data_IF_013101177717
#
_entry.id   IF_013101177717
#
_cell.length_a   1.000
_cell.length_b   1.000
_cell.length_c   1.000
_cell.angle_alpha   90.00
_cell.angle_beta   90.00
_cell.angle_gamma   90.00
#
_symmetry.space_group_name_H-M   'P 1'
#
loop_
_entity.id
_entity.type
_entity.pdbx_description
1 polymer ?
#
# COMPACT_ATOMS: atom_id res chain seq x y z
N UNK A 1 14.48 14.70 29.23
CA UNK A 1 14.65 15.06 28.01
C UNK A 1 13.36 15.21 26.71
N UNK A 2 13.10 16.25 26.76
CA UNK A 2 11.38 16.58 25.56
C UNK A 2 12.11 16.09 24.13
N UNK A 3 10.98 15.49 23.66
CA UNK A 3 11.43 15.04 22.22
C UNK A 3 10.93 16.19 21.37
N UNK A 4 11.67 16.42 20.31
CA UNK A 4 11.38 17.29 19.08
C UNK A 4 10.86 16.88 17.71
N UNK A 5 9.48 16.51 17.54
CA UNK A 5 9.27 15.86 16.81
C UNK A 5 8.33 16.69 15.66
N UNK A 6 9.23 16.23 14.61
CA UNK A 6 8.89 17.54 13.53
C UNK A 6 7.32 15.80 12.78
N UNK A 7 6.21 16.75 12.18
CA UNK A 7 4.99 15.67 11.08
C UNK A 7 4.89 16.48 9.84
N UNK A 8 5.25 16.04 9.05
CA UNK A 8 5.02 16.48 7.80
C UNK A 8 3.41 16.10 6.94
N UNK A 9 2.66 16.88 6.51
CA UNK A 9 1.54 16.69 6.66
C UNK A 9 1.77 16.64 4.57
N UNK A 10 0.90 16.17 3.97
CA UNK A 10 0.97 15.85 2.27
C UNK A 10 -0.35 16.20 2.41
N UNK A 11 -0.95 16.27 0.65
CA UNK A 11 -2.24 16.26 0.49
C UNK A 11 -3.07 15.04 0.38
N UNK A 12 -2.41 14.38 0.97
CA UNK A 12 -3.36 12.63 0.76
C UNK A 12 -3.58 12.37 2.43
N UNK A 13 -2.27 13.28 2.87
CA UNK A 13 -2.15 12.85 4.44
C UNK A 13 -2.11 13.97 5.29
N UNK A 14 -3.24 15.24 5.29
CA UNK A 14 -2.55 16.53 5.80
C UNK A 14 -2.08 16.20 7.40
N UNK A 15 -1.55 17.61 7.84
CA UNK A 15 -1.07 17.59 9.43
C UNK A 15 -2.76 17.08 10.14
N UNK A 16 -3.97 18.04 9.97
CA UNK A 16 -5.13 17.61 10.36
C UNK A 16 -5.44 16.02 11.08
N UNK A 17 -5.27 15.33 10.14
CA UNK A 17 -4.72 13.67 10.26
C UNK A 17 -4.52 12.97 11.71
N UNK A 18 -3.25 13.69 11.67
CA UNK A 18 -2.65 13.76 13.05
C UNK A 18 -2.95 14.17 14.16
N UNK A 19 -3.83 15.28 14.19
CA UNK A 19 -4.52 16.21 15.80
C UNK A 19 -4.78 15.32 16.19
N UNK A 20 -5.56 14.37 16.29
CA UNK A 20 -5.93 13.25 17.15
C UNK A 20 -5.31 12.29 18.17
N UNK A 21 -4.47 11.68 17.06
CA UNK A 21 -3.35 10.85 17.34
C UNK A 21 -2.54 11.57 18.55
N UNK A 22 -1.91 13.29 18.34
CA UNK A 22 -0.79 13.34 18.57
C UNK A 22 -1.26 14.20 20.05
N UNK A 23 -2.57 14.61 19.91
CA UNK A 23 -2.90 15.07 21.44
C UNK A 23 -2.65 14.35 22.63
N UNK A 24 -2.43 12.98 22.45
CA UNK A 24 -1.95 11.85 23.23
C UNK A 24 -0.71 12.06 24.05
N UNK A 25 -0.20 13.01 23.34
CA UNK A 25 1.16 13.23 23.89
C UNK A 25 1.55 14.95 23.95
N UNK A 26 0.52 15.47 24.08
CA UNK A 26 0.43 16.64 24.95
C UNK A 26 1.44 16.97 26.00
N UNK A 27 2.29 17.99 26.08
CA UNK A 27 3.38 18.32 27.20
C UNK A 27 4.17 17.13 27.28
N UNK A 28 4.74 16.37 26.24
CA UNK A 28 5.50 14.90 26.62
C UNK A 28 6.55 15.42 25.05
N UNK A 29 6.25 16.02 24.49
CA UNK A 29 7.03 16.25 22.76
C UNK A 29 6.66 17.79 22.77
N UNK A 30 8.44 18.48 22.46
CA UNK A 30 7.95 19.67 21.18
C UNK A 30 7.62 19.35 19.87
N UNK A 31 6.22 19.77 19.05
CA UNK A 31 5.82 19.30 18.43
C UNK A 31 6.32 20.44 16.89
N UNK A 32 6.47 20.43 15.89
CA UNK A 32 6.42 20.96 14.87
C UNK A 32 5.82 20.50 13.81
N UNK A 33 5.48 21.32 12.88
CA UNK A 33 4.21 20.92 11.39
C UNK A 33 4.93 21.44 10.64
N UNK A 34 4.51 20.98 9.54
CA UNK A 34 5.16 21.18 8.21
C UNK A 34 3.98 20.40 7.00
N UNK A 35 3.47 21.83 6.22
CA UNK A 35 2.77 21.06 4.90
C UNK A 35 2.98 21.28 3.79
N UNK A 36 2.70 20.12 3.00
CA UNK A 36 3.38 20.24 1.62
C UNK A 36 2.10 20.40 1.12
N UNK A 37 1.86 21.45 0.09
CA UNK A 37 0.88 21.60 -0.30
C UNK A 37 -0.13 20.91 -1.58
N UNK A 38 1.06 20.66 -1.99
CA UNK A 38 0.92 19.90 -3.50
C UNK A 38 1.33 18.78 -4.26
N UNK A 39 0.97 18.63 -5.12
CA UNK A 39 1.35 16.81 -5.26
C UNK A 39 2.10 16.63 -6.20
N UNK A 40 2.86 17.54 -6.41
CA UNK A 40 4.18 17.59 -7.46
C UNK A 40 5.53 17.23 -6.61
N UNK A 41 6.19 16.71 -7.31
CA UNK A 41 7.79 16.12 -6.86
C UNK A 41 8.72 16.95 -7.19
N UNK A 42 9.22 17.15 -6.81
CA UNK A 42 10.97 17.79 -7.29
C UNK A 42 11.45 16.85 -8.00
N UNK A 43 11.97 17.83 -9.12
CA UNK A 43 13.02 16.28 -9.90
C UNK A 43 14.24 15.81 -9.14
N UNK A 44 14.63 14.45 -8.43
CA UNK A 44 15.63 14.19 -8.20
C UNK A 44 16.70 14.67 -8.36
N UNK A 45 17.86 15.12 -7.34
CA UNK A 45 19.16 15.50 -7.83
C UNK A 45 19.93 14.65 -7.27
N UNK A 46 19.95 13.77 -6.06
CA UNK A 46 20.89 12.90 -5.66
C UNK A 46 20.99 11.55 -5.83
N UNK A 47 21.35 10.96 -5.76
CA UNK A 47 21.54 9.11 -6.03
C UNK A 47 20.75 8.70 -4.90
N UNK A 48 20.26 8.79 -3.87
CA UNK A 48 19.25 8.74 -2.62
C UNK A 48 17.72 9.17 -3.47
N UNK A 49 17.88 10.20 -3.85
CA UNK A 49 16.20 10.83 -4.37
C UNK A 49 16.17 9.81 -5.68
N UNK A 50 16.58 8.89 -6.37
CA UNK A 50 16.77 8.80 -7.89
C UNK A 50 16.36 7.05 -6.98
N UNK A 51 16.29 6.55 -5.98
CA UNK A 51 15.93 5.78 -5.43
C UNK A 51 14.57 5.84 -4.86
N UNK A 52 13.93 6.81 -4.35
CA UNK A 52 12.25 7.00 -3.72
C UNK A 52 11.51 7.30 -4.52
N UNK A 53 10.56 6.68 -3.86
CA UNK A 53 8.91 6.24 -4.85
C UNK A 53 8.00 6.97 -4.32
N UNK A 54 6.82 7.34 -5.47
CA UNK A 54 5.93 7.67 -4.71
C UNK A 54 5.68 8.85 -3.22
N UNK A 55 6.82 9.75 -3.77
CA UNK A 55 6.76 10.61 -2.74
C UNK A 55 6.24 12.30 -3.63
N UNK A 56 5.94 13.04 -2.46
CA UNK A 56 5.68 14.29 -2.96
C UNK A 56 6.46 15.66 -2.18
N UNK A 57 6.50 16.76 -2.73
CA UNK A 57 7.05 18.04 -2.00
C UNK A 57 8.67 18.04 -2.88
N UNK A 58 9.38 18.70 -1.86
CA UNK A 58 11.21 18.96 -2.46
C UNK A 58 11.88 18.27 -1.32
N UNK A 59 12.59 17.71 -1.80
CA UNK A 59 13.27 17.09 -0.55
C UNK A 59 14.19 18.05 0.58
N UNK A 60 14.37 18.96 0.02
CA UNK A 60 15.42 19.92 0.26
C UNK A 60 14.63 20.89 1.45
N UNK A 61 13.28 21.36 1.07
CA UNK A 61 12.26 21.61 2.47
C UNK A 61 12.24 20.53 3.24
N UNK A 62 11.97 19.56 2.95
CA UNK A 62 11.94 18.73 4.24
C UNK A 62 13.38 18.47 4.84
N UNK A 63 14.42 18.56 4.66
CA UNK A 63 15.86 19.14 5.04
C UNK A 63 15.93 20.15 6.16
N UNK A 64 15.19 21.05 5.26
CA UNK A 64 15.44 22.15 6.07
C UNK A 64 14.44 21.77 7.47
N UNK A 65 13.35 21.55 7.43
CA UNK A 65 12.50 21.17 8.52
C UNK A 65 12.60 20.60 9.83
N UNK A 66 13.58 19.84 9.26
CA UNK A 66 13.84 18.34 9.59
C UNK A 66 15.02 19.05 11.14
N UNK A 67 15.52 19.72 10.57
CA UNK A 67 16.88 20.20 11.52
C UNK A 67 16.96 20.67 12.78
N UNK A 68 17.34 20.28 13.84
CA UNK A 68 16.97 20.35 15.28
C UNK A 68 15.92 19.06 15.78
N UNK A 69 15.76 18.55 15.24
CA UNK A 69 14.48 17.47 15.57
C UNK A 69 15.18 16.28 15.42
N UNK A 70 14.42 15.52 16.90
CA UNK A 70 15.18 14.07 17.36
C UNK A 70 13.60 12.67 16.67
N UNK A 71 12.85 13.31 15.80
CA UNK A 71 11.51 12.64 15.65
C UNK A 71 10.80 13.21 14.12
N UNK A 72 11.32 12.25 12.88
CA UNK A 72 10.28 12.98 11.78
C UNK A 72 9.15 11.80 11.62
N UNK A 73 8.19 12.10 11.53
CA UNK A 73 7.04 11.79 11.18
C UNK A 73 6.15 12.17 9.37
N UNK A 74 6.19 11.14 9.04
CA UNK A 74 6.00 11.49 7.66
C UNK A 74 4.35 10.35 6.56
N UNK A 75 3.83 10.64 5.84
CA UNK A 75 3.28 9.76 4.93
C UNK A 75 3.87 9.82 3.14
N UNK A 76 4.06 10.49 2.88
CA UNK A 76 4.19 10.97 1.51
C UNK A 76 5.87 11.83 1.11
N UNK A 77 6.24 12.64 1.84
CA UNK A 77 7.25 13.22 2.14
C UNK A 77 8.20 12.68 1.66
N UNK A 78 9.42 13.05 0.87
CA UNK A 78 10.61 12.15 0.41
C UNK A 78 11.60 12.41 1.66
N UNK A 79 12.30 11.26 2.15
CA UNK A 79 12.77 10.61 3.58
C UNK A 79 14.34 10.90 2.72
N UNK A 80 15.16 11.53 2.01
CA UNK A 80 16.72 11.44 1.31
C UNK A 80 17.86 10.60 2.74
N UNK A 81 19.18 10.64 1.94
CA UNK A 81 19.71 10.62 2.74
C UNK A 81 20.12 12.17 3.10
N UNK A 82 19.97 13.44 2.47
CA UNK A 82 20.30 14.44 3.15
C UNK A 82 19.38 15.10 4.36
N UNK A 83 18.37 14.61 4.19
CA UNK A 83 17.11 14.55 4.95
C UNK A 83 17.71 13.97 6.20
N UNK A 84 18.15 12.59 6.57
CA UNK A 84 18.21 11.95 7.36
C UNK A 84 19.96 12.75 7.85
N UNK A 85 20.24 13.21 7.62
CA UNK A 85 21.74 13.75 7.38
C UNK A 85 21.43 15.02 7.92
N UNK A 86 20.36 15.87 7.93
CA UNK A 86 20.14 17.14 8.37
C UNK A 86 19.92 17.16 9.93
N UNK A 87 20.04 16.36 10.67
CA UNK A 87 19.13 15.99 11.99
C UNK A 87 19.73 14.50 12.74
N UNK A 88 19.57 14.94 14.05
CA UNK A 88 20.72 13.61 14.95
C UNK A 88 18.91 12.91 15.00
N UNK A 89 18.27 12.32 14.54
CA UNK A 89 16.98 11.90 14.09
C UNK A 89 16.87 10.48 14.96
N UNK A 90 16.87 10.20 15.62
CA UNK A 90 16.19 8.96 16.64
C UNK A 90 15.18 7.66 15.78
N UNK A 91 14.82 8.74 15.12
CA UNK A 91 13.38 7.23 14.68
C UNK A 91 12.40 8.63 13.46
N UNK A 92 12.48 7.50 12.46
CA UNK A 92 11.76 8.20 11.38
C UNK A 92 9.96 7.47 11.26
N UNK A 93 8.98 7.78 11.61
CA UNK A 93 7.69 7.42 11.37
C UNK A 93 7.09 7.64 9.81
N UNK A 94 7.08 6.43 9.18
CA UNK A 94 6.41 6.19 7.53
C UNK A 94 4.79 5.98 7.68
N UNK A 95 4.23 6.49 7.70
CA UNK A 95 2.44 6.39 7.84
C UNK A 95 1.87 5.72 6.75
N UNK A 96 3.11 4.83 5.97
CA UNK A 96 2.49 3.95 4.87
C UNK A 96 3.17 2.24 5.09
N UNK A 97 2.35 1.22 4.34
CA UNK A 97 2.16 0.04 4.30
C UNK A 97 3.68 -0.15 4.27
N UNK A 98 4.71 0.53 2.92
CA UNK A 98 5.85 0.29 2.51
C UNK A 98 6.65 1.64 2.90
N UNK A 99 7.44 2.15 3.15
CA UNK A 99 8.60 3.54 3.33
C UNK A 99 8.93 3.42 1.63
N UNK A 100 8.26 3.40 0.94
CA UNK A 100 8.86 3.46 -0.59
C UNK A 100 9.66 4.59 -0.78
N UNK A 101 9.19 6.02 0.26
CA UNK A 101 9.67 7.27 0.13
C UNK A 101 10.43 7.39 0.73
N UNK A 102 11.34 6.48 1.82
CA UNK A 102 12.26 6.58 2.59
C UNK A 102 14.05 5.64 2.71
N UNK A 103 14.59 6.74 2.09
CA UNK A 103 16.24 5.73 2.14
C UNK A 103 16.33 4.71 2.95
N UNK A 104 15.89 3.56 3.00
CA UNK A 104 15.95 3.00 4.38
C UNK A 104 17.35 2.63 4.68
N UNK A 105 18.33 2.02 3.44
CA UNK A 105 19.66 2.09 3.10
C UNK A 105 20.58 3.03 4.19
N UNK A 106 20.31 4.27 3.67
CA UNK A 106 20.72 5.59 4.25
C UNK A 106 20.36 5.80 5.83
N UNK A 107 19.18 5.28 6.12
CA UNK A 107 18.88 5.58 7.52
C UNK A 107 19.22 4.96 8.25
N UNK A 108 19.47 2.88 8.10
CA UNK A 108 20.60 1.70 8.43
C UNK A 108 21.88 2.17 8.83
N UNK A 109 22.61 2.73 7.94
CA UNK A 109 23.85 3.00 8.02
C UNK A 109 24.00 4.17 8.87
N UNK A 110 23.19 5.39 9.58
CA UNK A 110 23.00 5.94 10.49
C UNK A 110 22.70 5.72 11.77
N UNK A 111 22.49 4.48 11.96
CA UNK A 111 21.66 3.69 13.18
C UNK A 111 20.64 4.20 13.45
N UNK A 112 19.50 4.98 12.20
CA UNK A 112 17.79 5.90 12.56
C UNK A 112 17.22 4.72 11.79
N UNK A 113 16.33 3.92 13.04
CA UNK A 113 15.54 3.14 12.91
C UNK A 113 14.39 3.74 12.09
N UNK A 114 13.71 2.89 11.37
CA UNK A 114 12.34 2.91 10.09
C UNK A 114 11.00 2.30 10.30
N UNK A 115 10.25 3.05 11.23
CA UNK A 115 8.56 2.56 11.32
C UNK A 115 7.91 2.86 9.92
N UNK A 116 7.19 1.60 9.58
CA UNK A 116 6.12 1.16 9.14
C UNK A 116 4.65 1.65 9.80
N UNK A 117 3.72 1.17 8.71
CA UNK A 117 2.34 0.99 9.27
C UNK A 117 1.57 0.10 8.63
N UNK A 118 2.01 -1.53 8.79
CA UNK A 118 1.54 -2.56 7.58
C UNK A 118 -0.10 -2.48 7.59
N UNK A 119 -0.83 -2.80 7.61
CA UNK A 119 -2.15 -3.35 6.76
C UNK A 119 -3.19 -2.13 7.63
N UNK A 120 -2.33 -0.72 7.24
CA UNK A 120 -3.42 0.79 7.65
C UNK A 120 -4.92 0.41 7.18
N UNK A 121 -4.68 0.06 5.73
CA UNK A 121 -5.17 0.40 4.53
C UNK A 121 -6.03 -1.21 4.34
N UNK A 122 -5.62 -2.11 4.77
CA UNK A 122 -6.35 -3.76 4.98
C UNK A 122 -7.89 -3.47 4.57
N UNK A 123 -9.00 -3.25 5.45
CA UNK A 123 -10.63 -2.82 5.37
C UNK A 123 -10.57 -2.43 3.97
N UNK A 124 -10.34 -1.28 4.25
CA UNK A 124 -10.66 -0.06 2.25
C UNK A 124 -10.10 -0.82 1.53
N UNK A 125 -9.20 -1.44 1.46
CA UNK A 125 -8.62 -1.90 0.18
C UNK A 125 -9.36 -3.65 -0.42
N UNK A 126 -9.73 -4.25 0.90
CA UNK A 126 -10.46 -5.08 0.63
C UNK A 126 -12.45 -5.21 0.25
N UNK A 127 -12.68 -3.41 0.91
CA UNK A 127 -13.94 -3.56 0.54
C UNK A 127 -14.00 -3.02 -0.64
N UNK A 128 -12.66 -2.20 -1.28
CA UNK A 128 -12.83 -1.91 -2.56
C UNK A 128 -12.51 -3.24 -3.80
N UNK A 129 -11.77 -4.30 -3.26
CA UNK A 129 -11.56 -5.30 -3.53
C UNK A 129 -13.01 -6.39 -4.03
N UNK A 130 -14.05 -6.35 -3.23
CA UNK A 130 -15.00 -6.97 -3.06
C UNK A 130 -15.71 -6.41 -4.12
N UNK A 131 -15.84 -5.24 -3.64
CA UNK A 131 -16.90 -4.32 -4.96
C UNK A 131 -16.79 -4.71 -6.32
N UNK A 132 -15.17 -3.88 -6.73
CA UNK A 132 -14.82 -4.81 -8.14
C UNK A 132 -15.30 -6.07 -8.12
N UNK A 133 -15.19 -7.24 -7.65
CA UNK A 133 -15.73 -8.43 -7.72
C UNK A 133 -17.17 -8.66 -7.60
N UNK A 134 -17.96 -7.95 -7.04
CA UNK A 134 -19.45 -7.71 -7.34
C UNK A 134 -19.71 -6.83 -8.92
N UNK A 135 -19.09 -5.82 -8.93
CA UNK A 135 -19.34 -5.07 -9.83
C UNK A 135 -18.81 -5.99 -11.72
N UNK A 136 -18.05 -6.52 -11.82
CA UNK A 136 -17.74 -7.30 -12.81
C UNK A 136 -18.48 -8.82 -12.97
N UNK A 137 -18.97 -9.27 -12.13
CA UNK A 137 -19.77 -10.70 -11.41
C UNK A 137 -20.90 -10.23 -12.49
N UNK A 138 -21.64 -8.92 -11.89
CA UNK A 138 -22.78 -8.22 -12.51
C UNK A 138 -23.24 -7.83 -13.44
N UNK A 139 -21.52 -7.47 -14.68
CA UNK A 139 -21.84 -6.52 -15.63
C UNK A 139 -21.62 -4.92 -15.25
N UNK A 140 -22.30 -4.29 -14.20
CA UNK A 140 -22.45 -2.95 -13.76
C UNK A 140 -21.82 -1.88 -15.07
N UNK A 141 -20.29 -2.04 -15.14
CA UNK A 141 -19.75 -1.26 -15.42
C UNK A 141 -20.24 -1.02 -17.14
N UNK A 142 -20.65 -2.50 -17.83
CA UNK A 142 -21.30 -2.81 -19.21
C UNK A 142 -22.57 -1.81 -19.27
N UNK A 143 -23.43 -2.37 -18.46
CA UNK A 143 -24.54 -1.83 -18.53
C UNK A 143 -24.67 -0.25 -17.74
N UNK A 144 -23.82 0.25 -17.00
CA UNK A 144 -23.83 1.58 -17.14
C UNK A 144 -23.20 2.20 -18.37
N UNK A 145 -22.71 1.77 -18.98
CA UNK A 145 -21.63 2.45 -20.01
C UNK A 145 -22.57 2.38 -21.40
N UNK A 146 -23.53 1.12 -20.84
CA UNK A 146 -24.66 1.37 -22.11
C UNK A 146 -25.39 2.34 -22.21
N UNK A 147 -26.18 2.54 -21.00
CA UNK A 147 -26.85 4.02 -20.92
C UNK A 147 -26.33 4.93 -21.36
N UNK A 148 -24.98 5.56 -20.77
CA UNK A 148 -24.32 6.88 -20.62
C UNK A 148 -24.01 7.05 -22.48
N UNK A 149 -24.22 5.98 -23.26
CA UNK A 149 -24.11 5.76 -24.55
C UNK A 149 -25.05 5.86 -25.46
N UNK A 150 -26.19 6.05 -25.42
CA UNK A 150 -27.23 6.31 -25.33
C UNK A 150 -28.51 5.07 -25.52
N UNK A 151 -27.83 3.94 -24.72
CA UNK A 151 -28.67 2.15 -24.70
C UNK A 151 -30.17 3.09 -23.95
N UNK A 152 -31.60 2.05 -24.16
CA UNK A 152 -32.77 2.64 -23.64
C UNK A 152 -32.73 1.85 -22.20
N UNK A 153 -33.65 2.47 -21.07
CA UNK A 153 -33.91 2.14 -19.86
C UNK A 153 -34.59 1.08 -20.40
N UNK A 154 -33.94 -0.18 -19.67
CA UNK A 154 -35.36 -1.73 -19.90
C UNK A 154 -36.93 -1.51 -19.87
N UNK A 155 -37.61 -1.15 -20.45
CA UNK A 155 -38.73 -1.26 -19.88
C UNK A 155 -39.71 -3.19 -19.61
N UNK A 156 -38.67 -3.89 -19.90
CA UNK A 156 -39.06 -5.54 -18.97
C UNK A 156 -37.72 -6.18 -18.93
N UNK A 157 -37.77 -6.93 -18.25
CA UNK A 157 -36.53 -7.42 -17.24
C UNK A 157 -35.77 -8.45 -18.89
N UNK A 158 -36.03 -8.48 -19.54
CA UNK A 158 -35.67 -9.47 -20.86
C UNK A 158 -35.15 -8.98 -21.86
N UNK A 159 -35.15 -7.33 -21.76
CA UNK A 159 -34.36 -6.16 -22.59
C UNK A 159 -32.68 -6.34 -21.72
N UNK A 160 -32.97 -6.60 -20.01
CA UNK A 160 -31.73 -6.71 -19.53
C UNK A 160 -30.65 -7.62 -20.21
N UNK A 161 -31.06 -8.80 -20.70
CA UNK A 161 -30.32 -9.90 -20.77
C UNK A 161 -29.24 -10.33 -21.27
N UNK A 162 -28.74 -9.09 -22.29
CA UNK A 162 -27.37 -9.07 -22.54
C UNK A 162 -26.60 -8.66 -20.89
N UNK A 163 -26.74 -8.15 -20.13
CA UNK A 163 -26.22 -7.65 -18.80
C UNK A 163 -26.00 -9.21 -17.58
N UNK A 164 -26.63 -10.36 -18.26
CA UNK A 164 -26.64 -11.59 -17.04
C UNK A 164 -25.36 -11.69 -16.16
N UNK A 165 -25.51 -11.79 -15.38
CA UNK A 165 -24.38 -12.02 -14.33
C UNK A 165 -24.56 -13.15 -13.51
N UNK A 166 -23.36 -13.49 -12.76
CA UNK A 166 -23.81 -14.53 -11.71
C UNK A 166 -23.98 -14.38 -10.05
N UNK A 167 -24.17 -14.97 -9.48
CA UNK A 167 -24.47 -14.73 -8.12
C UNK A 167 -22.97 -15.42 -7.09
N UNK A 168 -22.62 -14.74 -5.90
CA UNK A 168 -21.22 -15.02 -5.15
C UNK A 168 -20.89 -16.46 -4.79
N UNK A 169 -22.68 -17.02 -4.41
CA UNK A 169 -22.11 -18.53 -4.09
C UNK A 169 -22.26 -19.77 -5.02
N UNK A 170 -22.40 -19.17 -6.72
CA UNK A 170 -22.00 -20.01 -7.56
C UNK A 170 -20.29 -19.91 -8.07
N UNK A 171 -19.48 -18.95 -7.29
CA UNK A 171 -18.10 -18.89 -7.58
C UNK A 171 -17.55 -18.89 -7.26
N UNK A 172 -16.10 -18.92 -7.66
CA UNK A 172 -14.86 -19.23 -6.57
C UNK A 172 -13.51 -18.02 -7.01
N UNK A 173 -13.02 -17.49 -6.10
CA UNK A 173 -12.43 -16.41 -5.62
C UNK A 173 -11.21 -16.77 -5.51
N UNK A 174 -10.20 -16.92 -6.48
CA UNK A 174 -8.67 -16.98 -6.30
C UNK A 174 -8.01 -15.73 -5.63
N UNK A 175 -7.03 -15.72 -4.32
CA UNK A 175 -6.36 -14.68 -4.27
C UNK A 175 -4.77 -15.10 -3.88
N UNK A 176 -4.38 -14.09 -4.67
CA UNK A 176 -2.79 -14.51 -4.67
C UNK A 176 -2.06 -14.00 -3.63
N UNK A 177 -1.53 -13.86 -2.98
CA UNK A 177 -1.28 -13.12 -1.34
C UNK A 177 -2.25 -13.00 -0.17
N UNK A 178 -1.79 -13.34 0.69
CA UNK A 178 -2.91 -13.81 2.19
C UNK A 178 -1.97 -12.96 3.43
N UNK A 179 -1.66 -11.83 2.56
CA UNK A 179 -1.19 -10.86 3.78
C UNK A 179 -2.31 -10.22 4.45
N UNK A 180 -1.96 -8.77 4.78
CA UNK A 180 -3.11 -8.10 5.50
C UNK A 180 -4.57 -8.36 4.75
N UNK A 181 -4.12 -7.75 3.45
CA UNK A 181 -5.12 -7.14 2.66
C UNK A 181 -5.84 -8.48 1.97
N UNK A 182 -5.25 -9.55 2.02
CA UNK A 182 -5.56 -11.01 1.31
C UNK A 182 -6.99 -11.52 2.21
N UNK A 183 -6.20 -11.67 3.19
CA UNK A 183 -6.71 -12.27 4.33
C UNK A 183 -8.31 -11.19 4.66
N UNK A 184 -8.20 -10.03 4.48
CA UNK A 184 -9.48 -9.28 4.83
C UNK A 184 -10.67 -9.28 3.23
N UNK A 185 -9.51 -9.56 2.63
CA UNK A 185 -10.83 -9.98 1.38
C UNK A 185 -10.88 -11.66 1.21
N UNK A 186 -10.58 -12.25 1.90
CA UNK A 186 -11.36 -13.36 1.77
C UNK A 186 -12.31 -13.94 3.48
N UNK A 187 -12.20 -13.36 4.19
CA UNK A 187 -13.23 -13.05 4.81
C UNK A 187 -14.38 -12.50 4.39
N UNK A 188 -14.52 -11.58 3.59
CA UNK A 188 -15.42 -10.89 3.09
C UNK A 188 -16.11 -11.40 1.74
N UNK A 189 -15.57 -12.23 1.26
CA UNK A 189 -15.72 -13.21 -0.09
C UNK A 189 -16.59 -14.15 0.53
N UNK A 190 -15.78 -14.46 1.84
CA UNK A 190 -16.79 -15.80 1.98
C UNK A 190 -18.11 -15.66 3.31
N UNK A 191 -18.45 -14.30 3.54
CA UNK A 191 -19.36 -13.88 4.34
C UNK A 191 -20.53 -13.48 2.65
N UNK A 192 -19.95 -13.34 1.98
CA UNK A 192 -20.94 -13.08 0.48
C UNK A 192 -21.27 -14.49 -0.05
N UNK A 193 -20.54 -15.88 0.61
CA UNK A 193 -21.15 -17.10 0.04
C UNK A 193 -20.01 -17.91 -1.33
N UNK A 194 -18.76 -16.45 -1.42
CA UNK A 194 -18.00 -17.35 -2.28
C UNK A 194 -17.51 -18.32 -1.96
N UNK A 195 -16.41 -19.57 -2.90
CA UNK A 195 -15.72 -20.55 -2.43
C UNK A 195 -14.31 -19.55 -2.39
N UNK A 196 -13.62 -19.76 -1.83
CA UNK A 196 -12.17 -19.54 -1.86
C UNK A 196 -11.16 -19.82 -1.85
N UNK A 197 -9.71 -20.05 -2.94
CA UNK A 197 -8.51 -20.41 -2.48
C UNK A 197 -7.74 -19.28 -2.61
N UNK A 198 -6.61 -19.44 -1.78
CA UNK A 198 -5.29 -18.74 -1.69
C UNK A 198 -3.85 -19.40 -2.62
N UNK A 199 -2.88 -18.62 -2.66
CA UNK A 199 -1.82 -18.53 -2.85
C UNK A 199 -1.21 -17.85 -2.28
N UNK A 200 0.18 -17.49 -1.25
CA UNK A 200 0.88 -17.13 -0.87
C UNK A 200 2.56 -18.39 -0.92
N UNK A 201 3.20 -17.67 -1.36
CA UNK A 201 4.73 -18.79 -1.39
C UNK A 201 5.54 -18.41 0.18
N UNK A 202 4.73 -17.99 1.18
CA UNK A 202 5.04 -17.93 2.56
C UNK A 202 3.74 -17.36 3.42
N UNK A 203 3.11 -18.78 3.14
CA UNK A 203 1.73 -18.65 4.16
C UNK A 203 1.48 -17.91 5.29
N UNK A 204 0.98 -17.20 5.80
CA UNK A 204 1.16 -16.84 6.99
C UNK A 204 0.09 -18.12 8.38
N UNK A 205 0.98 -18.08 9.22
CA UNK A 205 0.46 -18.58 11.01
C UNK A 205 -0.57 -19.13 10.12
N UNK A 206 -1.25 -20.38 10.77
CA UNK A 206 -2.92 -20.02 10.37
C UNK A 206 -3.85 -19.25 11.38
N UNK A 207 -4.23 -18.69 11.66
CA UNK A 207 -4.86 -17.94 12.52
C UNK A 207 -6.75 -18.71 12.42
N UNK A 208 -6.94 -19.07 13.62
CA UNK A 208 -7.88 -20.00 13.29
C UNK A 208 -9.66 -19.85 12.82
N UNK A 209 -9.88 -18.73 11.85
CA UNK A 209 -10.65 -18.23 10.98
C UNK A 209 -10.94 -18.14 9.68
N UNK A 210 -9.57 -19.20 9.03
CA UNK A 210 -9.50 -19.01 7.55
C UNK A 210 -9.58 -19.70 6.88
N UNK A 211 -11.14 -20.87 6.66
CA UNK A 211 -11.41 -22.05 5.82
C UNK A 211 -10.99 -21.52 4.56
N UNK A 212 -9.38 -20.90 4.13
CA UNK A 212 -8.73 -20.49 2.65
C UNK A 212 -8.22 -22.15 2.22
N UNK A 213 -8.75 -22.91 1.68
CA UNK A 213 -8.10 -23.95 0.39
C UNK A 213 -6.95 -23.48 0.02
N UNK A 214 -5.78 -23.39 0.74
CA UNK A 214 -4.55 -22.92 0.26
C UNK A 214 -4.02 -24.14 -1.04
N UNK A 215 -3.59 -23.96 -2.05
CA UNK A 215 -3.63 -24.40 -3.39
C UNK A 215 -1.97 -23.45 -3.73
N UNK A 216 -1.32 -24.79 -5.27
CA UNK A 216 -0.61 -23.76 -6.04
C UNK A 216 -0.63 -22.74 -6.45
N UNK A 217 -0.26 -22.10 -7.32
CA UNK A 217 -0.57 -20.68 -8.28
C UNK A 217 -1.19 -21.24 -9.69
N UNK A 218 -0.59 -22.19 -10.18
CA UNK A 218 -1.62 -23.03 -11.26
C UNK A 218 -2.83 -23.57 -11.09
N UNK A 219 -3.03 -24.06 -10.03
CA UNK A 219 -4.57 -24.72 -9.60
C UNK A 219 -5.44 -23.52 -8.94
N UNK A 220 -4.63 -22.62 -8.32
CA UNK A 220 -5.46 -21.25 -7.99
C UNK A 220 -6.04 -20.86 -9.44
N UNK A 221 -5.33 -20.66 -10.86
CA UNK A 221 -5.56 -20.11 -11.57
C UNK A 221 -6.65 -21.17 -12.54
N UNK A 222 -6.62 -22.05 -12.43
CA UNK A 222 -6.83 -22.88 -13.20
C UNK A 222 -8.57 -23.22 -12.69
N UNK A 223 -9.20 -23.06 -11.15
CA UNK A 223 -10.08 -23.49 -10.34
C UNK A 223 -10.72 -22.25 -10.04
N UNK A 224 -10.73 -20.60 -10.66
CA UNK A 224 -11.01 -19.51 -9.78
C UNK A 224 -11.70 -18.89 -11.24
N UNK A 225 -12.83 -18.42 -11.00
CA UNK A 225 -13.42 -17.63 -11.73
C UNK A 225 -13.37 -16.07 -11.43
N UNK A 226 -12.83 -15.55 -10.66
CA UNK A 226 -12.43 -14.24 -9.93
C UNK A 226 -10.70 -14.41 -9.74
N UNK A 227 -10.04 -14.00 -10.02
CA UNK A 227 -8.51 -13.99 -9.76
C UNK A 227 -8.00 -12.67 -9.16
N UNK A 228 -7.93 -12.44 -7.39
CA UNK A 228 -7.70 -11.29 -7.33
C UNK A 228 -6.01 -11.30 -6.51
N UNK A 229 -5.28 -9.95 -6.90
CA UNK A 229 -3.92 -9.78 -6.72
C UNK A 229 -3.75 -9.09 -5.65
N UNK A 230 -3.05 -9.29 -4.39
CA UNK A 230 -2.78 -8.98 -3.05
C UNK A 230 -1.30 -9.30 -2.34
N UNK A 231 -0.37 -9.52 -3.23
CA UNK A 231 0.89 -9.93 -3.49
C UNK A 231 1.87 -8.47 -3.34
N UNK A 232 2.96 -8.37 -2.32
CA UNK A 232 3.51 -7.50 -2.33
C UNK A 232 4.56 -7.40 -3.55
N UNK A 233 5.01 -6.29 -3.58
CA UNK A 233 5.94 -6.21 -4.90
C UNK A 233 7.46 -6.48 -4.25
N UNK A 234 7.75 -7.14 -5.41
CA UNK A 234 9.07 -7.52 -5.14
C UNK A 234 10.34 -7.68 -6.47
N UNK A 235 11.50 -7.75 -6.72
CA UNK A 235 12.31 -7.90 -7.54
C UNK A 235 12.21 -9.11 -8.33
N UNK A 236 11.44 -10.33 -7.11
CA UNK A 236 11.33 -11.28 -8.09
C UNK A 236 10.21 -11.83 -8.70
N UNK A 237 8.72 -11.10 -8.48
CA UNK A 237 7.57 -11.11 -9.07
C UNK A 237 7.17 -10.25 -9.80
N UNK A 238 8.29 -9.08 -9.92
CA UNK A 238 7.67 -8.81 -11.08
C UNK A 238 7.06 -8.89 -12.63
N UNK A 239 6.08 -8.40 -13.19
CA UNK A 239 5.03 -8.94 -14.50
C UNK A 239 5.03 -10.36 -14.18
N UNK A 240 4.96 -11.09 -12.30
CA UNK A 240 4.52 -12.21 -12.36
C UNK A 240 3.19 -12.77 -13.21
N UNK A 241 2.40 -11.67 -13.34
CA UNK A 241 1.37 -12.36 -14.46
C UNK A 241 1.55 -11.90 -15.79
N UNK A 242 1.99 -12.97 -16.15
CA UNK A 242 2.56 -12.46 -17.19
C UNK A 242 1.45 -13.25 -18.64
N UNK A 243 1.53 -13.24 -19.77
CA UNK A 243 0.40 -14.09 -21.28
C UNK A 243 0.67 -15.35 -20.89
N UNK A 244 1.44 -16.46 -20.37
CA UNK A 244 0.85 -17.48 -19.87
C UNK A 244 0.31 -17.88 -18.90
N UNK A 245 0.24 -16.93 -17.75
CA UNK A 245 -0.42 -16.92 -16.72
C UNK A 245 -1.96 -16.39 -16.76
N UNK A 246 -1.83 -15.36 -17.79
CA UNK A 246 -2.93 -14.89 -18.32
C UNK A 246 -3.83 -16.44 -18.78
N UNK A 247 -3.08 -17.50 -19.97
CA UNK A 247 -3.65 -18.35 -19.79
C UNK A 247 -4.22 -19.61 -19.56
N UNK A 248 -3.05 -19.62 -18.09
CA UNK A 248 -3.91 -20.73 -17.26
C UNK A 248 -4.95 -19.95 -16.52
N UNK A 249 -5.45 -19.02 -16.99
CA UNK A 249 -6.82 -18.53 -16.13
C UNK A 249 -7.75 -19.31 -16.45
N UNK A 250 -9.35 -19.70 -16.06
CA UNK A 250 -10.20 -19.73 -16.66
C UNK A 250 -10.60 -19.03 -17.80
N UNK A 251 -11.36 -19.88 -18.93
CA UNK A 251 -12.27 -19.12 -19.65
C UNK A 251 -13.14 -18.15 -19.58
N UNK A 252 -12.90 -16.93 -20.24
CA UNK A 252 -14.19 -15.73 -19.19
C UNK A 252 -13.80 -15.95 -17.82
N UNK A 253 -13.21 -15.96 -16.93
CA UNK A 253 -12.83 -15.49 -15.55
C UNK A 253 -12.23 -14.40 -15.95
N UNK A 254 -12.24 -13.93 -14.77
CA UNK A 254 -12.28 -11.90 -13.85
C UNK A 254 -11.20 -11.80 -13.38
N UNK A 255 -10.51 -10.51 -13.44
CA UNK A 255 -9.22 -10.07 -13.01
C UNK A 255 -8.88 -8.93 -12.25
N UNK A 256 -8.15 -8.89 -10.77
CA UNK A 256 -8.15 -8.00 -10.13
C UNK A 256 -6.72 -7.55 -9.96
N UNK A 257 -6.35 -6.28 -9.77
CA UNK A 257 -5.47 -5.89 -9.04
C UNK A 257 -5.55 -4.33 -8.39
N UNK A 258 -5.50 -4.63 -7.02
CA UNK A 258 -5.46 -3.57 -5.91
C UNK A 258 -4.33 -3.60 -5.44
N UNK A 259 -3.49 -4.52 -6.03
CA UNK A 259 -2.07 -4.38 -5.48
C UNK A 259 -0.93 -3.36 -5.85
N UNK A 260 -0.20 -3.57 -6.94
CA UNK A 260 0.64 -3.00 -7.54
C UNK A 260 0.95 -3.41 -9.41
N UNK A 261 0.89 -2.00 -9.58
CA UNK A 261 0.86 -2.15 -11.65
C UNK A 261 1.38 -3.33 -12.08
N UNK A 262 3.33 -2.77 -11.83
CA UNK A 262 4.52 -3.52 -11.68
C UNK A 262 4.55 -5.42 -11.93
N UNK A 263 3.20 -5.57 -11.18
CA UNK A 263 3.00 -7.21 -10.83
C UNK A 263 2.47 -7.49 -12.20
N UNK A 264 1.60 -6.59 -13.18
CA UNK A 264 0.90 -7.33 -13.90
C UNK A 264 1.87 -7.44 -15.13
N UNK A 265 2.07 -7.92 -15.90
CA UNK A 265 2.43 -7.78 -17.90
C UNK A 265 1.03 -6.76 -18.54
N UNK A 266 0.92 -5.59 -18.30
CA UNK A 266 -0.34 -4.85 -18.85
C UNK A 266 -0.58 -5.01 -20.34
N UNK A 267 0.53 -5.20 -21.13
CA UNK A 267 0.38 -6.11 -22.83
C UNK A 267 -0.61 -6.96 -22.73
N UNK A 268 -0.21 -7.93 -21.92
CA UNK A 268 -0.84 -9.53 -21.94
C UNK A 268 -2.04 -9.53 -21.37
N UNK A 269 -2.33 -9.03 -20.44
CA UNK A 269 -3.40 -8.41 -19.46
C UNK A 269 -4.23 -7.94 -20.56
N UNK A 270 -3.98 -6.32 -22.04
CA UNK A 270 -4.94 -6.47 -22.81
C UNK A 270 -5.34 -7.40 -23.53
N UNK A 271 -4.20 -8.43 -24.21
CA UNK A 271 -4.16 -9.16 -25.38
C UNK A 271 -5.48 -10.46 -24.94
N UNK A 272 -5.40 -10.47 -23.66
CA UNK A 272 -6.40 -11.78 -22.94
C UNK A 272 -7.81 -11.08 -23.01
N UNK A 273 -7.84 -9.60 -22.79
CA UNK A 273 -8.76 -9.28 -22.83
C UNK A 273 -9.67 -8.83 -24.00
N UNK A 274 -8.76 -8.61 -24.89
CA UNK A 274 -9.25 -8.27 -26.56
C UNK A 274 -10.15 -9.72 -27.08
N UNK A 275 -8.93 -10.99 -26.86
CA UNK A 275 -9.41 -12.22 -27.32
C UNK A 275 -10.27 -13.12 -26.28
N UNK A 276 -11.26 -11.82 -25.34
CA UNK A 276 -11.99 -12.66 -24.43
C UNK A 276 -11.73 -13.79 -23.90
N UNK A 277 -10.31 -14.44 -23.70
CA UNK A 277 -10.10 -15.32 -22.73
C UNK A 277 -10.48 -15.04 -21.24
N UNK A 278 -10.35 -13.63 -21.12
CA UNK A 278 -10.60 -13.05 -19.46
C UNK A 278 -12.12 -12.37 -19.93
N UNK A 279 -13.03 -12.45 -18.90
CA UNK A 279 -14.66 -11.86 -18.92
C UNK A 279 -14.34 -10.46 -18.37
N UNK A 280 -13.23 -10.17 -17.76
CA UNK A 280 -13.46 -8.96 -17.60
C UNK A 280 -11.63 -8.42 -16.56
N UNK A 281 -11.39 -6.84 -16.81
CA UNK A 281 -10.78 -6.84 -15.03
C UNK A 281 -11.06 -5.33 -14.63
N UNK A 282 -11.05 -5.38 -13.29
CA UNK A 282 -11.12 -4.29 -12.37
C UNK A 282 -9.59 -3.95 -11.84
N UNK A 283 -9.24 -2.79 -11.67
CA UNK A 283 -7.89 -2.07 -11.68
C UNK A 283 -8.20 -0.84 -10.95
N UNK A 284 -7.03 -1.05 -9.52
CA UNK A 284 -7.24 0.30 -8.92
C UNK A 284 -5.61 1.18 -9.12
N UNK A 285 -4.96 0.35 -10.18
CA UNK A 285 -3.52 0.37 -10.41
C UNK A 285 -3.28 -0.12 -12.46
N UNK A 286 -2.35 1.17 -12.32
CA UNK A 286 -2.00 0.84 -14.03
C UNK A 286 -0.49 1.56 -14.59
N UNK A 287 0.08 1.32 -15.04
CA UNK A 287 1.42 1.66 -15.35
C UNK A 287 1.29 2.89 -16.29
N UNK A 288 2.48 4.00 -15.14
CA UNK A 288 1.70 5.52 -15.86
C UNK A 288 2.07 5.52 -17.71
N UNK A 289 1.36 5.94 -18.17
CA UNK A 289 1.30 6.21 -19.21
C UNK A 289 2.19 7.67 -20.01
N UNK A 290 3.05 8.34 -21.01
CA UNK A 290 3.43 9.40 -21.11
C UNK A 290 2.28 10.18 -21.34
N UNK A 291 2.36 11.70 -20.69
CA UNK A 291 1.30 12.67 -21.28
C UNK A 291 1.21 12.54 -22.88
N UNK A 292 -0.58 13.12 -22.42
CA UNK A 292 -0.98 13.18 -23.75
C UNK A 292 -2.17 12.14 -24.34
N UNK A 293 -1.97 10.87 -23.79
CA UNK A 293 -2.12 9.65 -24.47
C UNK A 293 -3.13 9.03 -23.35
N UNK A 294 -4.24 8.22 -23.75
CA UNK A 294 -5.40 7.78 -22.60
C UNK A 294 -4.48 6.69 -22.49
N UNK A 295 -4.68 5.75 -21.26
CA UNK A 295 -4.14 4.53 -20.57
C UNK A 295 -4.82 3.37 -21.96
N UNK A 296 -4.48 2.19 -23.15
CA UNK A 296 -4.87 1.57 -23.69
C UNK A 296 -6.22 0.81 -22.75
N UNK A 297 -5.97 0.04 -21.63
CA UNK A 297 -6.75 -0.38 -20.38
C UNK A 297 -8.18 0.29 -20.38
N UNK A 298 -8.24 1.81 -20.34
CA UNK A 298 -8.85 2.70 -20.08
C UNK A 298 -10.48 2.66 -21.15
N UNK A 299 -10.02 2.34 -22.18
CA UNK A 299 -10.81 2.51 -23.68
C UNK A 299 -11.57 1.28 -23.85
N UNK A 300 -11.07 0.41 -23.03
CA UNK A 300 -12.18 -1.29 -23.28
C UNK A 300 -13.38 -1.23 -22.28
N UNK A 301 -14.53 -1.99 -23.38
CA UNK A 301 -15.66 -1.72 -22.00
C UNK A 301 -15.52 -3.02 -21.45
N UNK A 302 -14.92 -4.38 -21.25
CA UNK A 302 -14.93 -5.18 -20.22
C UNK A 302 -13.77 -4.55 -19.10
N UNK A 303 -13.06 -3.57 -19.07
CA UNK A 303 -12.32 -3.04 -17.75
C UNK A 303 -12.85 -1.96 -17.35
N UNK A 304 -12.49 -2.11 -16.05
CA UNK A 304 -13.27 -0.96 -14.57
C UNK A 304 -12.03 -0.61 -14.36
N UNK A 305 -11.45 0.86 -14.13
CA UNK A 305 -10.62 1.39 -13.01
C UNK A 305 -10.88 2.36 -12.24
N UNK A 306 -9.67 2.49 -11.19
CA UNK A 306 -9.78 3.68 -10.41
C UNK A 306 -8.58 3.94 -10.53
N UNK A 307 -8.37 5.51 -9.87
CA UNK A 307 -7.11 5.79 -9.66
C UNK A 307 -6.64 5.93 -8.53
N UNK A 308 -6.03 4.83 -8.04
CA UNK A 308 -5.88 4.31 -6.85
C UNK A 308 -6.08 5.01 -5.85
N UNK A 309 -7.18 4.67 -5.14
CA UNK A 309 -8.40 5.07 -4.49
C UNK A 309 -8.32 3.56 -2.93
N UNK A 310 -7.96 2.58 -3.40
CA UNK A 310 -8.11 1.30 -2.44
C UNK A 310 -7.84 1.91 -1.20
N UNK A 311 -7.23 2.67 -0.63
CA UNK A 311 -6.76 3.46 0.59
C UNK A 311 -7.30 4.24 0.73
N UNK A 312 -7.74 5.33 -0.03
CA UNK A 312 -8.61 6.40 0.18
C UNK A 312 -9.89 6.79 1.50
N UNK A 313 -9.64 6.58 2.64
CA UNK A 313 -10.71 6.60 3.29
C UNK A 313 -10.07 6.97 4.60
N UNK A 314 -10.91 8.32 5.46
CA UNK A 314 -10.78 8.60 6.39
C UNK A 314 -10.39 7.70 7.56
N UNK A 315 -11.03 6.52 7.77
CA UNK A 315 -10.20 5.34 8.75
C UNK A 315 -8.65 4.78 8.10
N UNK A 316 -8.43 4.76 7.39
CA UNK A 316 -6.97 4.87 6.62
C UNK A 316 -6.01 5.55 7.29
N UNK A 317 -6.45 7.14 7.31
CA UNK A 317 -5.88 8.12 7.58
C UNK A 317 -5.50 8.09 9.43
N UNK A 318 -6.73 7.67 9.72
CA UNK A 318 -7.11 7.91 11.43
C UNK A 318 -5.71 7.00 11.43
N UNK A 319 -6.15 5.77 11.16
CA UNK A 319 -4.93 4.28 11.22
C UNK A 319 -3.51 4.65 11.43
N UNK A 320 -3.17 5.14 10.29
CA UNK A 320 -1.97 5.49 10.03
C UNK A 320 -1.63 6.85 10.70
N UNK A 321 -2.07 7.53 11.02
CA UNK A 321 -1.76 8.22 12.01
C UNK A 321 -1.67 7.90 13.58
N UNK A 322 -2.74 7.42 13.89
CA UNK A 322 -2.64 6.57 15.12
C UNK A 322 -1.12 5.81 15.62
N UNK A 323 -0.78 4.66 14.59
CA UNK A 323 0.08 3.75 14.27
C UNK A 323 1.78 4.74 14.60
N UNK A 324 1.70 5.62 13.43
CA UNK A 324 2.82 6.51 13.87
C UNK A 324 3.26 7.35 14.76
N UNK A 325 2.13 7.68 15.73
CA UNK A 325 2.43 8.35 17.03
C UNK A 325 2.50 7.30 17.81
N UNK A 326 2.31 6.12 17.96
CA UNK A 326 1.87 5.28 19.03
C UNK A 326 3.74 4.67 18.67
N UNK A 327 4.42 4.70 17.69
CA UNK A 327 6.07 4.72 17.63
C UNK A 327 6.55 5.65 18.07
N UNK A 328 5.91 7.01 18.18
CA UNK A 328 7.06 7.92 19.08
C UNK A 328 6.36 7.95 20.80
N UNK A 329 5.04 7.11 20.74
CA UNK A 329 4.90 6.88 22.43
C UNK A 329 5.97 6.38 23.32
N UNK A 330 6.15 4.78 22.21
CA UNK A 330 6.56 4.24 22.67
C UNK A 330 8.47 4.57 22.73
N UNK A 331 8.95 4.70 21.65
CA UNK A 331 10.25 5.51 21.88
C UNK A 331 10.10 6.65 23.27
N UNK A 332 9.20 7.37 23.07
CA UNK A 332 9.14 8.16 24.71
C UNK A 332 9.46 7.30 25.77
N UNK A 333 8.59 6.32 25.61
CA UNK A 333 8.56 5.34 27.10
C UNK A 333 10.10 4.61 27.10
N UNK A 334 10.82 4.89 26.58
CA UNK A 334 12.00 3.82 26.06
C UNK A 334 12.23 2.30 25.64
N UNK A 335 11.39 1.82 24.75
CA UNK A 335 10.79 1.07 24.17
C UNK A 335 11.11 1.02 22.72
N UNK A 336 11.51 0.06 22.69
CA UNK A 336 11.43 -0.59 20.81
C UNK A 336 10.52 -0.75 20.23
N UNK A 337 9.77 0.71 19.43
CA UNK A 337 8.57 1.04 18.44
C UNK A 337 8.50 -0.49 17.56
N UNK A 338 6.84 -0.66 17.76
CA UNK A 338 6.89 -1.98 16.69
C UNK A 338 6.97 -1.31 15.01
N UNK A 339 6.91 -2.90 14.39
CA UNK A 339 7.40 -2.27 12.73
C UNK A 339 8.62 -2.05 12.50
N UNK A 340 9.78 -1.90 12.66
CA UNK A 340 10.95 -1.22 12.59
C UNK A 340 11.55 -2.39 11.54
N UNK A 341 11.55 -1.79 10.42
CA UNK A 341 11.65 -2.18 9.11
C UNK A 341 13.29 -2.23 8.58
N UNK A 342 14.20 -1.83 9.39
CA UNK A 342 15.39 -1.91 9.62
C UNK A 342 15.88 -2.46 10.92
N UNK A 343 15.84 -3.53 11.63
CA UNK A 343 16.31 -3.61 12.90
C UNK A 343 18.14 -4.01 13.00
N UNK A 344 18.49 -3.60 11.78
CA UNK A 344 20.03 -3.51 12.11
C UNK A 344 20.25 -2.08 12.52
N UNK A 345 19.69 -0.88 12.45
CA UNK A 345 19.69 0.48 12.85
C UNK A 345 19.46 0.27 14.69
N UNK A 346 19.16 -0.33 14.71
CA UNK A 346 18.90 -1.15 16.16
C UNK A 346 19.74 -1.58 17.34
N UNK A 347 20.83 -2.43 16.51
CA UNK A 347 21.63 -2.78 16.85
C UNK A 347 23.47 -1.75 16.83
N UNK A 348 22.83 -1.23 16.20
CA UNK A 348 23.67 0.04 16.10
C UNK A 348 23.93 1.22 17.21
N UNK A 349 22.62 1.41 17.43
CA UNK A 349 22.22 2.70 18.63
C UNK A 349 22.65 2.17 19.79
N UNK A 350 22.32 0.67 20.21
CA UNK A 350 22.77 0.22 21.35
C UNK A 350 24.27 -0.23 21.40
N UNK A 351 25.38 -0.28 20.21
CA UNK A 351 26.55 -0.29 20.28
C UNK A 351 27.10 0.43 20.98
N UNK A 352 26.75 2.40 19.90
CA UNK A 352 26.61 3.27 20.58
C UNK A 352 26.17 3.95 21.82
N UNK A 353 25.12 3.24 22.41
CA UNK A 353 25.24 3.62 23.81
C UNK A 353 26.28 3.02 24.19
N UNK A 354 26.72 1.90 24.70
CA UNK A 354 27.39 1.74 25.33
C UNK A 354 28.71 2.12 24.61
N UNK A 355 28.96 1.99 24.08
CA UNK A 355 30.45 2.81 23.88
C UNK A 355 30.61 4.05 24.34
N UNK A 356 29.40 4.99 24.57
CA UNK A 356 29.40 6.47 25.12
C UNK A 356 29.58 6.14 26.36
N UNK A 357 28.56 5.51 27.07
CA UNK A 357 28.92 5.17 28.35
C UNK A 357 29.54 4.44 29.53
N UNK A 358 30.86 3.34 28.14
CA UNK A 358 31.95 3.38 28.58
C UNK A 358 33.30 4.36 28.59
N UNK A 359 32.90 5.53 27.59
CA UNK A 359 33.80 6.25 27.81
C UNK A 359 33.45 7.78 28.73
N UNK A 360 32.28 8.14 29.31
CA UNK A 360 31.98 8.15 30.59
C UNK A 360 32.49 7.81 31.76
N UNK A 361 32.66 6.47 32.07
CA UNK A 361 32.99 6.18 33.04
C UNK A 361 34.21 6.07 33.21
N UNK A 362 35.03 5.91 31.99
CA UNK A 362 36.71 5.77 31.56
C UNK A 362 37.17 7.36 32.18
N UNK A 363 36.33 8.39 31.30
CA UNK A 363 36.72 10.05 31.88
C UNK A 363 36.81 10.36 33.09
N UNK A 364 35.79 9.40 33.89
CA UNK A 364 35.35 9.78 35.38
C UNK A 364 36.28 9.31 36.04
N UNK A 365 37.40 8.54 35.92
CA UNK A 365 38.32 7.79 36.34
C UNK A 365 39.82 8.26 36.39
N UNK A 366 39.72 9.09 35.30
CA UNK A 366 41.56 10.34 35.14
C UNK A 366 41.08 11.84 35.49
N UNK A 367 40.49 12.30 36.61
CA UNK A 367 39.85 13.29 37.20
C UNK A 367 39.68 13.53 38.52
#
# INVERSE_FOLDING_TARGET
MTLRVLVVGDPYMPVSAYASALAGLDGQVELTTMQIAEVTCAPPVTESERGLREYVGDPAEVARAVAGHDVLVVHGAAVSAEVLGAAPLRLVCCARGGPVNVDVAAATDRGIPVVNTPGKNAEAVAELTIAFALLLIRAVPQASRYLLDGGGFAESVFEGREFFGAEAPSLTMGLVGLGHVGREVARRARALGFAVLGYDPQPPAPRDESDVELVSLEELLARSDIVSLHARLTSQNRRMFSRDRFAQMRPGAYFINTARESLVDERALRQALEQRSLGGAALDVLERTGAGHPHPLLTMPNVFVTPHIGGATAETLTRGAQRAVTAVAELLAGRVPANVVNPAALQAQAIQAQVTQAQVIHGSAAG
#
